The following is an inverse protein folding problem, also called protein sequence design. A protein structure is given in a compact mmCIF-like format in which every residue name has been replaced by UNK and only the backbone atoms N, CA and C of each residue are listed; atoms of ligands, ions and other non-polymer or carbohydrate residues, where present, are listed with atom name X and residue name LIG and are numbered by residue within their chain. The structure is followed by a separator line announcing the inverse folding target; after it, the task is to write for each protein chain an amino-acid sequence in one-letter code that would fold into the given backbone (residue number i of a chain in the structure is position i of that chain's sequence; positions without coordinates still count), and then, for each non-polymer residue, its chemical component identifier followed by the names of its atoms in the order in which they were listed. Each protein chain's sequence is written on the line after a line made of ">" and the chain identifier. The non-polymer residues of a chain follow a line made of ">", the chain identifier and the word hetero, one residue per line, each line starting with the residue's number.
data_IF_950752666609
#
_entry.id   IF_950752666609
#
_cell.length_a   1.000
_cell.length_b   1.000
_cell.length_c   1.000
_cell.angle_alpha   90.00
_cell.angle_beta   90.00
_cell.angle_gamma   90.00
#
_symmetry.space_group_name_H-M   'P 1'
#
loop_
_entity.id
_entity.type
_entity.pdbx_description
1 polymer ?
#
# COMPACT_ATOMS: atom_id res chain seq x y z
N UNK A 1 -55.72 23.69 78.16
CA UNK A 1 -54.56 23.04 77.91
C UNK A 1 -55.08 21.56 76.46
N UNK A 2 -54.67 21.29 75.49
CA UNK A 2 -54.96 21.07 74.65
C UNK A 2 -56.25 21.38 73.21
N UNK A 3 -55.31 22.78 72.77
CA UNK A 3 -55.21 22.94 71.39
C UNK A 3 -54.28 23.35 70.54
N UNK A 4 -53.04 22.85 70.34
CA UNK A 4 -51.43 22.51 70.54
C UNK A 4 -50.92 21.81 69.20
N UNK A 5 -52.11 20.63 68.77
CA UNK A 5 -51.22 19.84 68.45
C UNK A 5 -51.90 19.15 67.52
N UNK A 6 -52.52 19.94 66.08
CA UNK A 6 -53.21 19.51 65.16
C UNK A 6 -52.75 20.15 63.78
N UNK A 7 -50.87 20.85 63.29
CA UNK A 7 -50.61 21.14 62.53
C UNK A 7 -49.40 21.31 62.46
N UNK A 8 -48.65 20.31 63.23
CA UNK A 8 -47.54 19.78 63.02
C UNK A 8 -47.51 18.47 61.79
N UNK A 9 -48.25 17.53 61.48
CA UNK A 9 -48.22 16.52 60.93
C UNK A 9 -48.41 16.76 59.03
N UNK A 10 -49.13 17.33 58.75
CA UNK A 10 -49.48 17.83 57.57
C UNK A 10 -48.25 18.57 56.84
N UNK A 11 -47.55 19.35 57.39
CA UNK A 11 -46.52 19.60 56.29
C UNK A 11 -45.20 18.90 56.35
N UNK A 12 -45.18 17.83 57.50
CA UNK A 12 -43.95 16.85 57.54
C UNK A 12 -44.24 16.19 56.26
N UNK A 13 -45.77 15.20 55.85
CA UNK A 13 -46.33 14.67 54.90
C UNK A 13 -45.85 14.91 53.72
N UNK A 14 -46.10 16.32 53.23
CA UNK A 14 -46.34 17.12 51.84
C UNK A 14 -44.60 17.26 51.94
N UNK A 15 -43.82 17.47 53.04
CA UNK A 15 -42.16 17.58 52.47
C UNK A 15 -41.05 16.31 52.69
N UNK A 16 -42.28 15.10 52.91
CA UNK A 16 -41.47 13.91 52.76
C UNK A 16 -41.59 13.15 51.72
N UNK A 17 -42.87 13.30 50.86
CA UNK A 17 -43.61 13.01 50.02
C UNK A 17 -42.86 13.84 48.53
N UNK A 18 -42.59 15.49 48.75
CA UNK A 18 -41.99 16.04 47.71
C UNK A 18 -39.80 15.38 48.17
N UNK A 19 -39.63 15.13 48.53
CA UNK A 19 -38.30 15.07 48.76
C UNK A 19 -38.29 13.37 48.31
N UNK A 20 -39.17 12.46 48.43
CA UNK A 20 -38.97 11.36 47.83
C UNK A 20 -39.02 10.97 46.39
N UNK A 21 -39.96 12.10 45.96
CA UNK A 21 -40.57 12.32 44.37
C UNK A 21 -38.91 12.86 43.79
N UNK A 22 -38.50 13.68 44.52
CA UNK A 22 -37.29 14.45 43.46
C UNK A 22 -35.91 13.42 43.56
N UNK A 23 -35.89 12.31 45.06
CA UNK A 23 -34.67 11.60 45.07
C UNK A 23 -35.24 10.05 44.15
N UNK A 24 -36.16 10.20 43.71
CA UNK A 24 -36.75 9.00 42.45
C UNK A 24 -36.05 9.68 41.03
N UNK A 25 -37.04 10.98 41.50
CA UNK A 25 -36.28 11.79 39.99
C UNK A 25 -34.83 11.66 39.64
N UNK A 26 -34.03 11.71 40.20
CA UNK A 26 -32.47 12.09 40.28
C UNK A 26 -31.99 10.67 40.35
N UNK A 27 -32.54 9.55 40.73
CA UNK A 27 -31.89 8.83 40.98
C UNK A 27 -32.27 8.06 38.97
N UNK A 28 -33.87 8.13 38.67
CA UNK A 28 -34.57 7.89 37.64
C UNK A 28 -33.47 8.36 36.00
N UNK A 29 -33.01 9.93 36.40
CA UNK A 29 -32.06 10.35 35.59
C UNK A 29 -30.71 9.90 35.87
N UNK A 30 -30.09 9.75 36.34
CA UNK A 30 -28.85 8.88 36.75
C UNK A 30 -29.06 7.91 35.74
N UNK A 31 -29.77 7.08 35.93
CA UNK A 31 -30.14 5.60 35.29
C UNK A 31 -30.12 5.76 34.02
N UNK A 32 -30.86 6.90 33.59
CA UNK A 32 -30.89 7.16 32.14
C UNK A 32 -29.28 7.14 31.58
N UNK A 33 -28.92 8.42 32.71
CA UNK A 33 -27.96 8.91 31.82
C UNK A 33 -26.49 7.76 31.97
N UNK A 34 -26.33 7.20 32.62
CA UNK A 34 -25.49 6.01 32.78
C UNK A 34 -26.00 4.60 31.52
N UNK A 35 -27.25 4.66 31.17
CA UNK A 35 -27.73 3.73 30.48
C UNK A 35 -27.40 4.50 29.45
N UNK A 36 -27.16 5.73 28.81
CA UNK A 36 -27.07 6.38 27.71
C UNK A 36 -25.15 6.34 27.32
N UNK A 37 -24.66 6.74 28.59
CA UNK A 37 -23.08 6.70 28.27
C UNK A 37 -22.98 4.91 27.86
N UNK A 38 -23.47 3.72 29.05
CA UNK A 38 -23.32 2.65 28.30
C UNK A 38 -22.97 2.38 27.22
N UNK A 39 -23.81 2.85 26.17
CA UNK A 39 -24.80 2.11 25.28
C UNK A 39 -23.79 3.20 24.48
N UNK A 40 -23.28 4.38 24.40
CA UNK A 40 -22.44 5.22 23.85
C UNK A 40 -21.00 4.64 23.53
N UNK A 41 -20.85 3.84 24.91
CA UNK A 41 -19.17 3.13 25.50
C UNK A 41 -19.32 1.95 24.20
N UNK A 42 -20.39 1.20 24.59
CA UNK A 42 -20.34 0.03 24.01
C UNK A 42 -20.36 0.61 22.13
N UNK A 43 -20.96 1.47 21.02
CA UNK A 43 -21.01 2.08 20.33
C UNK A 43 -20.15 2.36 19.67
N UNK A 44 -19.02 2.77 20.63
CA UNK A 44 -17.33 3.13 20.03
C UNK A 44 -16.96 2.10 20.28
N UNK A 45 -17.19 1.21 21.47
CA UNK A 45 -16.14 -0.31 21.22
C UNK A 45 -16.60 -1.23 20.35
N UNK A 46 -17.34 -0.86 19.54
CA UNK A 46 -17.75 -1.95 18.25
C UNK A 46 -17.43 -1.01 16.95
N UNK A 47 -17.33 0.28 17.04
CA UNK A 47 -17.12 0.84 15.76
C UNK A 47 -15.56 0.56 15.75
N UNK A 48 -14.59 0.61 16.91
CA UNK A 48 -13.23 0.04 17.15
C UNK A 48 -13.03 -1.57 16.41
N UNK A 49 -13.77 -1.83 17.21
CA UNK A 49 -13.72 -3.81 16.47
C UNK A 49 -14.04 -3.56 15.22
N UNK A 50 -14.98 -3.22 14.84
CA UNK A 50 -15.20 -3.10 13.14
C UNK A 50 -14.22 -2.58 12.33
N UNK A 51 -13.66 -1.28 12.75
CA UNK A 51 -12.58 -0.88 12.04
C UNK A 51 -11.31 -1.84 12.03
N UNK A 52 -10.92 -2.02 13.39
CA UNK A 52 -9.74 -3.51 13.88
C UNK A 52 -9.62 -4.17 13.03
N UNK A 53 -11.03 -4.52 12.90
CA UNK A 53 -11.46 -6.16 11.92
C UNK A 53 -11.07 -5.59 10.70
N UNK A 54 -11.57 -4.74 9.96
CA UNK A 54 -11.11 -4.11 8.54
C UNK A 54 -9.80 -3.78 7.92
N UNK A 55 -8.90 -3.45 9.60
CA UNK A 55 -7.95 -2.65 9.67
C UNK A 55 -6.92 -4.91 9.54
N UNK A 56 -7.40 -5.66 10.02
CA UNK A 56 -6.94 -7.07 9.97
C UNK A 56 -6.83 -7.70 8.41
N UNK A 57 -8.05 -7.87 7.90
CA UNK A 57 -8.21 -7.99 6.12
C UNK A 57 -7.01 -7.78 5.68
N UNK A 58 -6.65 -9.30 4.84
CA UNK A 58 -5.33 -9.13 3.96
C UNK A 58 -5.43 -8.83 3.19
N UNK A 59 -4.41 -7.98 3.00
CA UNK A 59 -4.06 -6.83 1.37
C UNK A 59 -4.01 -7.57 0.33
N UNK A 60 -5.05 -7.67 -0.56
CA UNK A 60 -4.54 -8.16 -1.70
C UNK A 60 -3.79 -7.43 -2.70
N UNK A 61 -2.42 -7.47 -2.45
CA UNK A 61 -1.30 -6.81 -3.27
C UNK A 61 -1.72 -7.19 -5.13
N UNK A 62 -1.63 -6.62 -5.81
CA UNK A 62 -1.56 -6.35 -7.20
C UNK A 62 -0.81 -5.61 -7.95
N UNK A 63 -0.42 -5.44 -9.49
CA UNK A 63 -0.03 -4.47 -10.30
C UNK A 63 -1.09 -3.69 -10.56
N UNK A 64 -0.71 -2.66 -10.99
CA UNK A 64 -1.70 -1.47 -11.81
C UNK A 64 -0.54 -0.86 -12.74
N UNK A 65 -0.77 -0.26 -13.89
CA UNK A 65 -1.16 0.22 -15.16
C UNK A 65 -0.99 1.80 -14.18
N UNK A 66 -0.13 2.88 -15.18
CA UNK A 66 0.03 4.18 -14.75
C UNK A 66 -1.96 4.71 -14.69
N UNK A 67 -2.30 4.15 -15.94
CA UNK A 67 -3.85 4.40 -16.56
C UNK A 67 -4.36 4.14 -15.74
N UNK A 68 -4.40 2.06 -15.18
CA UNK A 68 -5.39 1.87 -14.41
C UNK A 68 -5.10 2.68 -12.51
N UNK A 69 -4.39 2.91 -12.80
CA UNK A 69 -4.10 3.94 -10.88
C UNK A 69 -5.00 5.12 -10.78
N UNK A 70 -4.93 5.47 -12.22
CA UNK A 70 -5.87 7.41 -12.09
C UNK A 70 -7.27 7.00 -11.42
N UNK A 71 -8.01 6.04 -11.59
CA UNK A 71 -9.35 6.49 -11.03
C UNK A 71 -9.57 6.21 -9.51
N UNK A 72 -8.26 6.02 -8.97
CA UNK A 72 -8.11 5.88 -7.78
C UNK A 72 -8.05 7.06 -7.28
N UNK A 73 -8.62 8.19 -7.38
CA UNK A 73 -8.14 9.44 -6.80
C UNK A 73 -9.34 9.61 -5.95
N UNK A 74 -9.95 9.54 -5.93
CA UNK A 74 -11.27 9.99 -4.16
C UNK A 74 -12.39 10.35 -5.03
N UNK A 75 -12.54 10.76 -5.92
CA UNK A 75 -13.84 10.67 -7.02
C UNK A 75 -14.86 9.58 -6.96
N UNK A 76 -16.26 9.91 -7.30
CA UNK A 76 -16.80 8.62 -7.44
C UNK A 76 -17.19 7.81 -6.80
N UNK A 77 -16.84 8.24 -5.33
CA UNK A 77 -16.77 7.47 -4.21
C UNK A 77 -15.66 6.67 -4.40
N UNK A 78 -14.23 6.37 -5.01
CA UNK A 78 -13.10 5.27 -5.34
C UNK A 78 -12.27 5.77 -4.17
N UNK A 79 -11.45 4.67 -3.73
CA UNK A 79 -10.65 4.69 -3.30
C UNK A 79 -9.37 5.93 -3.79
N UNK A 80 -8.42 6.01 -2.90
CA UNK A 80 -7.83 7.12 -2.79
C UNK A 80 -6.34 6.44 -2.70
N UNK A 81 -5.20 5.46 -3.97
CA UNK A 81 -4.20 5.81 -4.29
C UNK A 81 -3.23 6.52 -4.58
N UNK A 82 -2.04 6.53 -3.75
CA UNK A 82 -1.10 7.13 -4.31
C UNK A 82 0.16 6.08 -4.31
N UNK A 83 0.77 6.11 -5.35
CA UNK A 83 2.35 5.47 -5.34
C UNK A 83 3.57 6.36 -5.61
N UNK A 84 4.68 5.96 -4.27
CA UNK A 84 5.62 6.76 -4.06
C UNK A 84 6.75 5.43 -4.34
N UNK A 85 7.85 6.01 -5.02
CA UNK A 85 8.74 4.63 -5.72
C UNK A 85 8.42 3.46 -6.32
N UNK A 86 7.13 3.54 -6.92
CA UNK A 86 6.23 2.28 -7.77
C UNK A 86 5.46 1.88 -6.69
N UNK A 87 5.40 2.03 -5.37
CA UNK A 87 4.76 0.96 -3.97
C UNK A 87 3.63 2.14 -3.93
N UNK A 88 2.16 1.20 -4.40
CA UNK A 88 0.83 1.57 -3.85
C UNK A 88 0.33 2.08 -2.68
N UNK A 89 0.35 2.94 -2.08
CA UNK A 89 -0.34 3.04 -1.17
C UNK A 89 -2.29 3.14 -0.91
N UNK A 90 -2.77 2.86 -0.33
CA UNK A 90 -4.33 3.20 0.32
C UNK A 90 -4.30 4.40 1.19
N UNK A 91 -4.35 5.50 0.67
CA UNK A 91 -4.69 6.64 1.80
C UNK A 91 -5.83 7.75 1.58
N UNK A 92 -6.66 6.39 1.47
CA UNK A 92 -8.56 6.62 1.68
C UNK A 92 -8.81 7.03 2.99
N UNK A 93 -8.04 6.80 4.07
CA UNK A 93 -8.60 6.96 5.57
C UNK A 93 -7.91 8.66 5.79
N UNK A 94 -6.89 9.75 4.90
CA UNK A 94 -6.76 10.80 4.79
C UNK A 94 -7.50 11.84 3.72
N UNK A 95 -8.44 11.54 3.16
CA UNK A 95 -9.39 12.21 2.51
C UNK A 95 -9.23 13.36 2.56
N UNK A 96 -9.43 14.13 4.18
CA UNK A 96 -9.16 15.40 4.01
C UNK A 96 -7.36 15.99 3.91
N UNK A 97 -6.62 15.08 3.37
CA UNK A 97 -5.36 15.67 2.98
C UNK A 97 -5.60 15.24 1.19
N UNK A 98 -5.78 14.22 0.67
CA UNK A 98 -5.69 13.67 -0.53
C UNK A 98 -6.87 13.57 -1.67
N UNK A 99 -8.27 13.97 -0.53
CA UNK A 99 -9.14 13.94 -1.02
C UNK A 99 -9.49 14.98 -2.06
N UNK A 100 -11.13 14.48 -3.21
CA UNK A 100 -10.76 15.97 -4.28
C UNK A 100 -11.21 17.11 -3.15
N UNK A 101 -10.84 18.19 -3.73
CA UNK A 101 -10.38 19.46 -3.27
C UNK A 101 -9.94 19.91 -2.18
N UNK A 102 -8.89 18.74 -1.74
CA UNK A 102 -8.13 19.43 -1.08
C UNK A 102 -6.49 19.05 -1.00
N UNK A 103 -5.92 20.10 -0.92
CA UNK A 103 -4.20 20.58 -0.73
C UNK A 103 -3.42 19.74 -1.49
N UNK A 104 -3.82 18.54 -1.54
CA UNK A 104 -2.56 17.01 -1.81
C UNK A 104 -3.67 16.08 -3.02
N UNK A 105 -4.63 16.72 -3.41
CA UNK A 105 -5.46 15.63 -3.84
C UNK A 105 -4.67 15.27 -5.85
N UNK A 106 -3.96 16.64 -6.17
CA UNK A 106 -3.33 16.42 -7.38
C UNK A 106 -2.20 15.07 -7.73
N UNK A 107 -1.70 14.17 -6.54
CA UNK A 107 -1.26 13.60 -6.14
C UNK A 107 -1.82 11.85 -6.07
N UNK A 108 -3.22 12.10 -6.16
CA UNK A 108 -4.16 11.00 -6.36
C UNK A 108 -4.04 10.05 -7.28
N UNK A 109 -4.47 9.31 -7.49
CA UNK A 109 -4.49 8.02 -8.81
C UNK A 109 -3.39 8.29 -9.09
N UNK A 110 -1.85 8.47 -9.16
CA UNK A 110 -0.75 8.54 -9.78
C UNK A 110 0.38 8.22 -8.92
N UNK A 111 1.74 7.95 -9.89
CA UNK A 111 2.96 7.66 -9.18
C UNK A 111 3.98 9.10 -8.81
N UNK A 112 3.19 9.66 -7.66
CA UNK A 112 3.73 10.96 -6.97
C UNK A 112 5.21 11.27 -6.61
N UNK A 113 6.19 10.23 -6.76
CA UNK A 113 7.66 10.05 -6.79
C UNK A 113 8.13 11.28 -6.96
N UNK A 114 7.87 11.39 -8.31
CA UNK A 114 8.67 13.00 -8.82
C UNK A 114 8.02 14.67 -8.24
N UNK A 115 6.91 14.40 -8.20
CA UNK A 115 6.32 15.69 -7.75
C UNK A 115 6.33 15.80 -6.06
N UNK A 116 6.45 14.45 -4.91
CA UNK A 116 7.05 14.94 -3.65
C UNK A 116 8.42 15.11 -3.74
N UNK A 117 9.07 14.33 -4.53
CA UNK A 117 10.59 14.58 -4.54
C UNK A 117 11.52 16.13 -4.45
N UNK A 118 10.53 16.67 -5.36
CA UNK A 118 10.94 17.99 -5.87
C UNK A 118 9.79 19.01 -4.80
N UNK A 119 9.04 18.48 -4.24
CA UNK A 119 7.53 19.42 -3.61
C UNK A 119 7.12 20.29 -4.89
N UNK A 120 6.55 19.52 -5.86
CA UNK A 120 5.77 20.32 -6.81
C UNK A 120 4.65 20.17 -7.11
N UNK A 121 3.65 20.69 -7.52
CA UNK A 121 2.69 21.02 -8.06
C UNK A 121 2.51 20.99 -9.51
N UNK A 122 3.19 21.21 -10.05
CA UNK A 122 3.26 21.18 -11.43
C UNK A 122 3.00 19.94 -12.41
N UNK A 123 2.27 20.12 -14.10
CA UNK A 123 2.49 19.31 -14.62
C UNK A 123 3.58 18.12 -15.16
N UNK A 124 4.17 18.79 -15.15
CA UNK A 124 5.68 17.87 -15.94
C UNK A 124 6.28 17.31 -14.93
N UNK A 125 5.65 17.76 -13.48
CA UNK A 125 6.48 16.48 -12.52
C UNK A 125 5.69 15.52 -11.85
N UNK A 126 4.44 15.88 -12.03
CA UNK A 126 3.22 14.99 -11.77
C UNK A 126 3.34 13.60 -12.56
N UNK A 127 3.16 14.05 -14.37
CA UNK A 127 2.89 13.26 -15.04
C UNK A 127 4.42 12.19 -15.27
N UNK A 128 5.71 13.04 -14.91
CA UNK A 128 7.04 12.39 -15.12
C UNK A 128 7.17 11.18 -14.33
N UNK A 129 7.83 10.03 -14.41
CA UNK A 129 8.17 8.84 -13.89
C UNK A 129 9.56 9.08 -13.37
N UNK A 130 10.39 9.84 -14.36
CA UNK A 130 11.44 9.91 -14.15
C UNK A 130 12.06 10.54 -13.36
N UNK A 131 13.06 9.63 -12.75
CA UNK A 131 13.75 10.15 -11.52
C UNK A 131 15.31 10.86 -11.90
N UNK A 132 16.11 10.06 -12.62
CA UNK A 132 17.56 10.23 -13.04
C UNK A 132 17.99 11.76 -12.73
N UNK A 133 17.52 12.99 -13.10
CA UNK A 133 17.51 13.93 -12.60
C UNK A 133 17.62 14.90 -11.30
N UNK A 134 16.48 13.88 -10.30
CA UNK A 134 16.51 14.30 -8.91
C UNK A 134 18.06 14.72 -8.07
N UNK A 135 18.13 15.85 -8.10
CA UNK A 135 19.28 16.23 -6.85
C UNK A 135 19.25 15.27 -5.81
N UNK A 136 20.23 15.74 -5.02
CA UNK A 136 20.43 15.01 -3.66
C UNK A 136 19.88 14.99 -2.51
N UNK A 137 19.39 16.40 -2.96
CA UNK A 137 18.08 17.13 -1.71
C UNK A 137 16.84 16.33 -1.67
N UNK A 138 16.44 16.32 -2.96
CA UNK A 138 14.74 15.73 -4.01
C UNK A 138 15.09 14.22 -3.09
N UNK A 139 16.60 13.67 -3.87
CA UNK A 139 15.99 11.94 -3.51
C UNK A 139 16.17 12.02 -1.87
N UNK A 140 16.66 12.99 -0.69
CA UNK A 140 16.34 12.90 0.31
C UNK A 140 14.81 12.93 1.29
N UNK A 141 14.45 14.18 0.47
CA UNK A 141 13.17 14.31 0.38
C UNK A 141 12.13 13.42 0.28
N UNK A 142 12.36 12.64 -0.81
CA UNK A 142 11.93 11.26 -1.60
C UNK A 142 11.77 10.37 -0.63
N UNK A 143 13.11 10.30 0.04
CA UNK A 143 12.75 9.15 1.11
C UNK A 143 12.48 9.51 2.49
N UNK A 144 12.25 10.82 3.37
CA UNK A 144 11.04 10.92 3.83
C UNK A 144 9.43 10.93 3.89
N UNK A 145 9.46 11.21 2.62
CA UNK A 145 8.32 10.70 1.67
C UNK A 145 8.06 9.33 2.21
N UNK A 146 8.73 8.41 1.26
CA UNK A 146 8.90 7.09 1.94
C UNK A 146 8.33 6.70 2.86
N UNK A 147 9.02 6.97 4.43
CA UNK A 147 9.08 6.61 5.19
C UNK A 147 7.98 7.16 5.94
N UNK A 148 6.89 8.42 5.52
CA UNK A 148 6.07 9.35 5.87
C UNK A 148 5.07 7.79 5.75
N UNK A 149 4.77 7.63 4.23
CA UNK A 149 4.06 6.69 3.59
C UNK A 149 3.69 5.40 4.47
N UNK A 150 5.06 4.73 4.64
CA UNK A 150 5.18 3.30 4.90
C UNK A 150 5.41 3.18 6.39
N UNK A 151 6.16 4.28 6.95
CA UNK A 151 6.43 3.85 8.50
C UNK A 151 5.29 4.66 9.59
N UNK A 152 5.58 6.43 9.17
CA UNK A 152 4.60 6.92 10.34
C UNK A 152 3.20 6.69 9.96
N UNK A 153 2.82 7.14 8.96
CA UNK A 153 1.77 6.72 8.58
C UNK A 153 1.48 5.68 8.30
N UNK A 154 2.13 4.77 8.58
CA UNK A 154 1.27 2.80 8.36
C UNK A 154 0.20 2.78 7.11
N UNK A 155 0.18 3.37 5.91
CA UNK A 155 -0.61 3.32 5.03
C UNK A 155 -0.43 1.46 4.26
N UNK A 156 -1.57 1.24 4.20
CA UNK A 156 -1.76 -0.15 3.61
C UNK A 156 -0.97 0.02 1.83
N UNK A 157 0.06 -1.28 2.00
CA UNK A 157 0.34 -0.94 0.66
C UNK A 157 -0.51 -2.37 -0.42
N UNK A 158 -1.03 -1.93 -1.26
CA UNK A 158 -1.84 -2.28 -1.82
C UNK A 158 -1.50 -3.10 -3.38
N UNK A 159 0.15 -2.29 -3.36
CA UNK A 159 0.48 -3.17 -4.72
C UNK A 159 1.84 -2.53 -5.43
N UNK A 160 1.76 -2.35 -6.72
CA UNK A 160 3.25 -1.96 -7.38
C UNK A 160 2.49 -1.37 -8.71
N UNK A 161 3.33 -0.31 -9.09
CA UNK A 161 2.81 0.58 -10.65
C UNK A 161 4.03 -0.60 -11.39
N UNK A 162 3.04 -0.93 -12.41
CA UNK A 162 3.78 -1.97 -13.63
C UNK A 162 4.48 -0.97 -14.90
N UNK A 163 5.43 -1.00 -14.79
CA UNK A 163 6.04 -0.16 -15.51
C UNK A 163 6.42 -0.89 -17.15
N UNK A 164 6.14 -0.77 -18.48
CA UNK A 164 6.49 -1.70 -19.94
C UNK A 164 7.51 -0.62 -20.09
N UNK A 165 8.66 -1.61 -20.17
CA UNK A 165 9.89 -1.15 -21.24
C UNK A 165 10.79 -1.77 -21.55
N UNK A 166 11.30 -1.84 -23.03
CA UNK A 166 12.49 -2.87 -23.83
C UNK A 166 13.79 -1.97 -23.14
N UNK A 167 14.62 -3.13 -23.11
CA UNK A 167 15.62 -2.41 -22.11
C UNK A 167 17.14 -3.29 -22.76
N UNK A 168 17.94 -2.75 -23.33
CA UNK A 168 19.36 -3.39 -23.37
C UNK A 168 19.78 -4.97 -22.16
N UNK A 169 20.49 -5.45 -22.91
CA UNK A 169 21.34 -6.21 -21.31
C UNK A 169 22.04 -5.32 -19.83
N UNK A 170 22.60 -4.53 -20.54
CA UNK A 170 23.67 -3.36 -19.69
C UNK A 170 22.30 -2.54 -19.10
N UNK A 171 21.54 -1.81 -19.89
CA UNK A 171 20.22 -1.58 -18.71
C UNK A 171 19.55 -2.24 -18.36
N UNK A 172 19.13 -3.68 -18.14
CA UNK A 172 19.15 -4.85 -17.15
C UNK A 172 19.59 -4.61 -15.99
N UNK A 173 21.01 -4.49 -15.92
CA UNK A 173 21.24 -4.80 -14.79
C UNK A 173 21.16 -4.04 -13.58
N UNK A 174 20.92 -2.72 -13.50
CA UNK A 174 20.38 -1.63 -12.54
C UNK A 174 18.87 -2.55 -11.92
N UNK A 175 18.16 -3.61 -11.81
CA UNK A 175 16.95 -3.96 -11.53
C UNK A 175 17.01 -5.30 -10.73
N UNK A 176 18.27 -5.45 -10.20
CA UNK A 176 18.67 -5.93 -9.32
C UNK A 176 17.73 -6.10 -8.38
N UNK A 177 16.83 -5.07 -7.47
CA UNK A 177 16.40 -5.03 -6.27
C UNK A 177 17.31 -4.19 -5.44
N UNK A 178 18.83 -3.62 -6.18
CA UNK A 178 19.52 -2.23 -5.27
C UNK A 178 19.63 -1.36 -5.87
N UNK A 179 19.99 -1.15 -7.33
CA UNK A 179 20.47 -0.24 -7.90
C UNK A 179 19.16 1.15 -8.17
N UNK A 180 18.32 0.61 -9.01
CA UNK A 180 17.64 0.88 -9.19
C UNK A 180 17.10 1.93 -7.74
N UNK A 181 16.65 3.50 -8.19
CA UNK A 181 15.47 3.78 -6.89
C UNK A 181 14.04 3.22 -6.93
N UNK A 182 13.79 2.60 -7.53
CA UNK A 182 12.15 1.37 -7.06
C UNK A 182 12.83 -0.09 -6.55
N UNK A 183 13.45 -0.60 -6.19
CA UNK A 183 14.23 -1.79 -5.63
C UNK A 183 13.53 -2.77 -6.75
N UNK A 184 13.24 -2.18 -8.10
CA UNK A 184 12.45 -3.65 -8.71
C UNK A 184 13.56 -4.62 -9.26
N UNK A 185 12.76 -5.53 -9.30
CA UNK A 185 13.65 -6.42 -9.58
C UNK A 185 13.09 -7.26 -10.89
N UNK A 186 13.92 -7.04 -11.99
CA UNK A 186 13.76 -7.96 -13.53
C UNK A 186 14.68 -9.01 -13.52
N UNK A 187 13.76 -9.91 -14.31
CA UNK A 187 14.47 -11.05 -15.09
C UNK A 187 14.25 -11.20 -16.05
N UNK A 188 15.23 -11.92 -17.35
CA UNK A 188 15.13 -11.89 -18.46
C UNK A 188 15.40 -13.63 -18.45
N UNK A 189 14.41 -13.45 -19.32
CA UNK A 189 14.73 -15.31 -19.96
C UNK A 189 13.61 -15.38 -21.48
N UNK A 190 14.49 -15.82 -22.38
CA UNK A 190 13.83 -16.13 -23.94
C UNK A 190 13.47 -14.85 -24.26
N UNK A 191 14.50 -13.50 -24.08
CA UNK A 191 14.77 -12.22 -24.63
C UNK A 191 12.94 -11.58 -24.08
N UNK A 192 12.45 -12.23 -23.28
CA UNK A 192 11.31 -11.37 -22.40
C UNK A 192 11.95 -10.87 -21.31
N UNK A 193 11.34 -9.72 -20.35
CA UNK A 193 11.56 -9.08 -19.35
C UNK A 193 10.58 -9.62 -18.59
N UNK A 194 10.60 -9.78 -17.49
CA UNK A 194 9.42 -9.88 -16.43
C UNK A 194 9.47 -9.05 -14.90
N UNK A 195 8.63 -8.60 -14.42
CA UNK A 195 8.90 -8.06 -13.45
C UNK A 195 8.74 -8.96 -11.95
N UNK A 196 9.50 -9.37 -11.58
CA UNK A 196 9.48 -10.02 -10.49
C UNK A 196 9.34 -9.73 -9.24
N UNK A 197 9.05 -8.09 -9.05
CA UNK A 197 9.19 -8.08 -7.27
C UNK A 197 8.15 -8.14 -6.72
N UNK A 198 7.07 -8.01 -7.20
CA UNK A 198 5.77 -7.94 -6.07
C UNK A 198 5.47 -9.77 -5.64
N UNK A 199 5.57 -10.43 -6.66
CA UNK A 199 5.74 -12.26 -6.17
C UNK A 199 6.49 -12.68 -5.82
N UNK A 200 7.71 -12.34 -6.86
CA UNK A 200 9.40 -13.15 -6.57
C UNK A 200 10.17 -12.30 -5.73
N UNK A 201 9.74 -11.38 -5.21
CA UNK A 201 11.04 -10.77 -4.32
C UNK A 201 11.95 -11.64 -3.05
N UNK A 202 11.28 -12.86 -2.48
CA UNK A 202 11.83 -13.81 -1.60
C UNK A 202 13.03 -14.67 -2.38
N UNK A 203 12.84 -15.12 -4.03
CA UNK A 203 13.23 -15.64 -4.25
C UNK A 203 14.36 -15.21 -5.55
N UNK A 204 14.20 -13.96 -6.50
CA UNK A 204 15.03 -13.32 -6.60
C UNK A 204 15.60 -11.92 -6.54
N UNK A 205 15.11 -11.57 -5.33
CA UNK A 205 15.57 -10.43 -4.40
C UNK A 205 16.70 -10.49 -3.85
N UNK A 206 17.65 -9.41 -3.14
CA UNK A 206 19.26 -9.74 -3.04
C UNK A 206 19.30 -10.31 -1.85
N UNK A 207 18.07 -11.04 -0.87
CA UNK A 207 18.36 -12.09 -0.22
C UNK A 207 17.97 -13.86 -0.55
N UNK A 208 17.16 -13.03 -1.64
CA UNK A 208 16.55 -14.86 -2.28
C UNK A 208 17.63 -15.57 -2.72
N UNK A 209 17.45 -16.90 -2.92
CA UNK A 209 18.02 -17.70 -3.64
C UNK A 209 18.40 -17.87 -5.16
N UNK A 210 17.55 -17.23 -5.84
CA UNK A 210 17.55 -17.26 -7.08
C UNK A 210 18.73 -15.67 -7.40
N UNK A 211 18.94 -14.83 -6.85
CA UNK A 211 19.32 -13.43 -6.85
C UNK A 211 20.30 -13.18 -7.84
N UNK A 212 21.06 -14.17 -8.27
CA UNK A 212 22.41 -14.03 -9.65
C UNK A 212 21.11 -14.00 -10.76
N UNK A 213 19.81 -14.37 -10.29
CA UNK A 213 19.26 -13.48 -12.07
C UNK A 213 18.23 -12.21 -11.99
N UNK A 214 18.68 -11.62 -10.85
CA UNK A 214 18.44 -10.44 -10.41
C UNK A 214 18.73 -9.38 -11.61
N UNK A 215 18.39 -8.76 -12.63
CA UNK A 215 18.62 -7.75 -13.52
C UNK A 215 19.26 -8.73 -14.48
N UNK A 216 19.03 -9.77 -15.00
CA UNK A 216 20.00 -10.52 -15.86
C UNK A 216 19.55 -11.21 -16.96
N UNK A 217 19.68 -11.67 -18.07
CA UNK A 217 19.07 -12.57 -18.81
C UNK A 217 19.55 -14.16 -18.34
N UNK A 218 18.71 -15.05 -18.47
CA UNK A 218 18.89 -16.31 -17.38
C UNK A 218 18.55 -17.20 -18.20
N UNK A 219 18.46 -17.09 -19.57
CA UNK A 219 18.19 -18.29 -20.59
C UNK A 219 18.98 -19.43 -20.62
N UNK A 220 20.06 -19.31 -20.82
CA UNK A 220 20.97 -20.65 -20.48
C UNK A 220 21.50 -20.37 -19.42
N UNK A 221 21.89 -20.07 -18.81
CA UNK A 221 21.51 -21.05 -16.99
C UNK A 221 20.53 -21.82 -16.86
N UNK A 222 18.82 -20.97 -17.04
CA UNK A 222 17.72 -21.80 -17.03
C UNK A 222 17.50 -23.47 -17.93
N UNK A 223 18.22 -23.16 -19.11
CA UNK A 223 18.05 -23.69 -20.21
C UNK A 223 19.12 -25.26 -19.69
N UNK A 224 20.35 -24.71 -19.02
CA UNK A 224 21.59 -25.53 -18.35
C UNK A 224 21.27 -25.97 -17.10
N UNK A 225 20.56 -25.67 -16.36
CA UNK A 225 20.29 -25.80 -15.24
C UNK A 225 21.49 -25.79 -14.47
N UNK A 226 21.96 -24.29 -14.46
CA UNK A 226 23.59 -24.40 -13.68
C UNK A 226 22.64 -22.85 -13.81
N UNK A 227 23.52 -22.43 -12.34
CA UNK A 227 24.12 -20.98 -11.43
C UNK A 227 25.17 -20.33 -11.73
N UNK A 228 26.02 -20.98 -13.05
CA UNK A 228 27.47 -20.35 -13.20
C UNK A 228 27.50 -18.90 -14.08
N UNK A 229 28.18 -18.18 -13.50
CA UNK A 229 27.90 -17.07 -14.41
C UNK A 229 28.41 -16.85 -15.75
N UNK A 230 28.52 -17.62 -16.21
CA UNK A 230 29.56 -17.63 -17.44
C UNK A 230 27.81 -18.32 -18.49
N UNK A 231 26.91 -18.76 -17.84
CA UNK A 231 25.89 -19.00 -18.59
C UNK A 231 24.39 -17.43 -18.12
N UNK A 232 25.13 -16.55 -17.43
CA UNK A 232 24.60 -15.73 -17.67
C UNK A 232 24.75 -14.59 -18.48
N UNK A 233 23.58 -13.44 -19.18
CA UNK A 233 23.54 -12.33 -19.94
C UNK A 233 24.08 -12.77 -21.24
N UNK A 234 23.91 -14.21 -21.74
CA UNK A 234 23.73 -14.53 -22.69
C UNK A 234 22.62 -15.23 -23.56
N UNK A 235 21.43 -14.26 -24.22
CA UNK A 235 20.93 -14.67 -24.57
C UNK A 235 20.53 -15.40 -26.13
N UNK A 236 21.89 -15.79 -26.34
CA UNK A 236 22.15 -16.85 -27.35
C UNK A 236 21.57 -18.44 -26.94
N UNK A 237 21.15 -19.01 -27.89
CA UNK A 237 20.73 -20.48 -27.12
C UNK A 237 21.01 -21.65 -28.37
N UNK A 238 22.70 -20.74 -29.04
CA UNK A 238 23.65 -21.64 -29.53
C UNK A 238 23.94 -22.51 -29.13
N UNK A 239 23.86 -24.09 -29.77
CA UNK A 239 24.80 -25.05 -29.08
C UNK A 239 24.10 -25.83 -27.88
N UNK A 240 22.84 -25.26 -27.38
CA UNK A 240 22.17 -25.89 -26.55
C UNK A 240 21.22 -27.30 -27.27
N UNK A 241 21.04 -28.36 -26.50
CA UNK A 241 20.44 -29.73 -27.02
C UNK A 241 18.93 -29.51 -26.75
N UNK A 242 18.34 -30.12 -27.90
CA UNK A 242 16.62 -30.29 -27.80
C UNK A 242 15.93 -30.60 -26.06
N UNK A 243 16.71 -30.99 -25.26
CA UNK A 243 16.69 -31.33 -23.84
C UNK A 243 16.54 -30.31 -22.74
N UNK A 244 17.71 -29.54 -23.47
CA UNK A 244 17.68 -28.43 -22.84
C UNK A 244 17.30 -26.91 -23.25
N UNK A 245 16.22 -26.87 -24.42
CA UNK A 245 15.83 -26.37 -25.09
C UNK A 245 13.55 -26.89 -24.26
N UNK A 246 13.61 -27.83 -24.29
CA UNK A 246 12.67 -28.37 -23.64
C UNK A 246 12.71 -27.37 -21.93
N UNK A 247 13.70 -27.63 -21.68
CA UNK A 247 13.81 -27.26 -20.14
C UNK A 247 13.68 -25.65 -19.91
N UNK A 248 14.26 -24.62 -21.13
CA UNK A 248 13.88 -23.53 -21.15
C UNK A 248 12.19 -23.32 -21.71
N UNK A 249 11.71 -23.50 -22.07
CA UNK A 249 10.43 -23.38 -22.21
C UNK A 249 9.57 -23.93 -21.09
N UNK A 250 9.73 -24.50 -20.57
CA UNK A 250 9.07 -25.21 -19.03
C UNK A 250 9.40 -23.99 -18.47
N UNK A 251 10.50 -23.67 -18.01
CA UNK A 251 10.65 -22.64 -17.40
C UNK A 251 9.82 -21.33 -17.78
N UNK A 252 10.24 -20.60 -19.18
CA UNK A 252 9.12 -19.50 -19.75
C UNK A 252 7.64 -19.98 -19.17
N UNK A 253 7.36 -20.59 -19.91
CA UNK A 253 5.27 -20.95 -18.85
C UNK A 253 5.41 -20.90 -17.86
N UNK A 254 6.04 -20.87 -16.71
CA UNK A 254 5.97 -21.26 -15.17
C UNK A 254 6.01 -19.55 -15.08
N UNK A 255 7.31 -18.58 -15.89
CA UNK A 255 7.45 -17.62 -15.60
C UNK A 255 6.03 -16.43 -16.50
N UNK A 256 5.72 -16.95 -16.90
CA UNK A 256 4.18 -16.17 -17.77
C UNK A 256 3.30 -16.50 -17.32
N UNK A 257 2.93 -17.52 -16.26
CA UNK A 257 1.81 -17.94 -15.71
C UNK A 257 1.99 -17.24 -14.38
N UNK A 258 3.23 -16.38 -13.50
CA UNK A 258 3.36 -16.01 -11.99
C UNK A 258 3.59 -14.57 -12.47
N UNK A 259 4.31 -14.15 -13.17
CA UNK A 259 5.13 -12.91 -13.17
C UNK A 259 4.68 -11.91 -14.90
N UNK A 260 4.27 -10.60 -14.82
CA UNK A 260 3.69 -10.37 -15.66
C UNK A 260 5.54 -9.82 -16.62
N UNK A 261 4.92 -10.01 -17.58
CA UNK A 261 5.78 -9.48 -18.93
C UNK A 261 5.63 -7.57 -19.07
N UNK A 262 7.23 -7.24 -19.33
CA UNK A 262 7.18 -5.76 -18.49
C UNK A 262 8.07 -5.34 -20.17
N UNK A 263 8.49 -5.70 -20.96
CA UNK A 263 8.61 -5.76 -21.81
C UNK A 263 10.10 -6.53 -22.82
N UNK A 264 11.13 -6.24 -23.88
CA UNK A 264 11.90 -7.33 -24.37
C UNK A 264 13.53 -6.50 -23.84
N UNK A 265 14.23 -7.34 -24.45
CA UNK A 265 15.55 -7.51 -24.71
C UNK A 265 15.93 -6.96 -26.05
N UNK A 266 16.30 -5.69 -26.41
CA UNK A 266 16.79 -5.27 -27.61
C UNK A 266 17.97 -5.17 -27.89
N UNK A 267 18.88 -5.33 -29.12
CA UNK A 267 20.14 -5.49 -29.27
C UNK A 267 20.76 -4.41 -29.84
#
# INVERSE_FOLDING_TARGET
>A
MLQFLANSDSNLFVGAGVALAAVLAIKYVNVRAEAAQQRAYEAAKARQEVLKAEREKPIKRRFFSPEELLPYNGENDQPIYIAVLGEVYDVSRKRDFYGPGEGYHLFAGRDASRALAKMSFEEEDLDSADLSDLSFMDKETLKDWVTKFSVYNGYPNVGRVLRRRDLTLEELKQFNGVDDPRKTVYVALNGNIYDVTLDGMDHYGPEGGYKQFAGRDCSRSLACMSFLDEYLDDPTLDGITEQQRETLIKWEDKFKEKYPVVGKIIT
#
